data_IF_041143058427
#
_entry.id   IF_041143058427
#
_cell.length_a   1.000
_cell.length_b   1.000
_cell.length_c   1.000
_cell.angle_alpha   90.00
_cell.angle_beta   90.00
_cell.angle_gamma   90.00
#
_symmetry.space_group_name_H-M   'P 1'
#
loop_
_entity.id
_entity.type
_entity.pdbx_description
1 polymer ?
#
# COMPACT_ATOMS: atom_id res chain seq x y z
N UNK A 1 -7.98 23.15 2.59
CA UNK A 1 -7.55 22.46 1.57
C UNK A 1 -5.79 22.06 1.66
N UNK A 2 -5.36 21.84 3.24
CA UNK A 2 -3.80 21.81 3.41
C UNK A 2 -3.65 20.69 4.44
N UNK A 3 -4.25 19.46 4.27
CA UNK A 3 -3.98 18.67 5.07
C UNK A 3 -4.34 17.19 4.16
N UNK A 4 -3.55 17.35 2.96
CA UNK A 4 -3.01 16.34 2.62
C UNK A 4 -1.35 15.90 2.20
N UNK A 5 -1.01 16.95 2.09
CA UNK A 5 0.54 17.19 2.22
C UNK A 5 1.19 17.16 3.63
N UNK A 6 0.50 16.82 4.68
CA UNK A 6 0.69 16.61 5.99
C UNK A 6 0.81 15.01 6.11
N UNK A 7 0.53 14.15 5.59
CA UNK A 7 0.29 12.94 5.81
C UNK A 7 1.89 12.16 5.58
N UNK A 8 2.56 12.08 4.21
CA UNK A 8 3.30 11.60 3.50
C UNK A 8 4.83 12.78 2.86
N UNK A 9 5.57 12.64 3.61
CA UNK A 9 6.49 14.01 3.17
C UNK A 9 7.46 13.52 1.42
N UNK A 10 7.28 15.29 1.29
CA UNK A 10 7.82 15.24 -0.08
C UNK A 10 8.69 14.28 -0.78
N UNK A 11 9.98 14.00 -0.19
CA UNK A 11 11.16 13.02 -0.23
C UNK A 11 10.33 11.64 -0.66
N UNK A 12 9.68 10.88 0.35
CA UNK A 12 9.19 9.84 0.34
C UNK A 12 8.19 9.99 -1.34
N UNK A 13 7.52 10.96 -1.60
CA UNK A 13 6.74 11.45 -2.80
C UNK A 13 7.04 11.06 -3.74
N UNK A 14 8.60 11.57 -3.78
CA UNK A 14 9.17 11.87 -5.09
C UNK A 14 10.21 10.52 -5.31
N UNK A 15 10.43 10.08 -4.23
CA UNK A 15 11.41 8.93 -3.91
C UNK A 15 10.52 7.62 -4.43
N UNK A 16 9.34 7.24 -4.13
CA UNK A 16 8.15 6.49 -4.17
C UNK A 16 7.99 6.26 -5.99
N UNK A 17 7.97 7.19 -6.81
CA UNK A 17 8.20 7.43 -8.33
C UNK A 17 9.76 7.57 -9.32
N UNK A 18 10.27 7.43 -7.94
CA UNK A 18 12.05 7.28 -8.87
C UNK A 18 11.97 5.98 -10.20
N UNK A 19 12.98 6.35 -10.87
CA UNK A 19 13.25 4.90 -11.39
C UNK A 19 13.93 3.97 -11.01
N UNK A 20 14.52 3.80 -10.12
CA UNK A 20 15.26 3.02 -8.84
C UNK A 20 14.99 2.85 -8.16
N UNK A 21 14.77 1.14 -8.15
CA UNK A 21 13.67 0.02 -7.12
C UNK A 21 14.08 0.71 -5.83
N UNK A 22 15.64 0.61 -5.25
CA UNK A 22 16.02 0.98 -4.37
C UNK A 22 15.67 2.20 -3.63
N UNK A 23 14.73 3.29 -4.38
CA UNK A 23 14.71 4.41 -3.87
C UNK A 23 12.87 3.85 -3.49
N UNK A 24 12.18 3.37 -4.27
CA UNK A 24 11.22 3.33 -3.73
C UNK A 24 11.33 2.35 -2.61
N UNK A 25 11.76 1.12 -2.58
CA UNK A 25 12.00 0.53 -1.07
C UNK A 25 11.89 1.14 -0.13
N UNK A 26 13.28 2.10 -0.39
CA UNK A 26 13.39 2.96 0.97
C UNK A 26 12.34 3.70 1.13
N UNK A 27 11.43 5.07 0.25
CA UNK A 27 10.46 5.10 0.84
C UNK A 27 9.23 4.65 1.13
N UNK A 28 8.88 3.19 0.71
CA UNK A 28 8.34 2.27 1.12
C UNK A 28 8.51 2.32 2.91
N UNK A 29 9.26 2.22 3.12
CA UNK A 29 10.04 1.75 4.50
C UNK A 29 9.76 2.72 5.24
N UNK A 30 9.63 3.76 4.41
CA UNK A 30 9.37 5.40 5.35
C UNK A 30 7.95 5.57 5.76
N UNK A 31 6.77 4.89 4.62
CA UNK A 31 5.70 4.85 4.66
C UNK A 31 5.38 3.68 6.02
N UNK A 32 6.06 2.91 5.87
CA UNK A 32 5.82 1.36 7.10
C UNK A 32 5.80 1.92 8.25
N UNK A 33 6.89 2.75 8.50
CA UNK A 33 7.12 3.55 9.90
C UNK A 33 6.49 4.06 10.07
N UNK A 34 6.00 4.96 9.59
CA UNK A 34 4.70 6.17 9.61
C UNK A 34 3.31 5.35 10.06
N UNK A 35 2.70 4.53 8.93
CA UNK A 35 1.74 4.09 9.38
C UNK A 35 1.68 3.32 10.90
N UNK A 36 2.85 2.70 11.42
CA UNK A 36 3.35 2.32 12.82
C UNK A 36 3.01 4.00 13.63
N UNK A 37 3.87 4.38 13.67
CA UNK A 37 3.52 5.78 13.97
C UNK A 37 2.44 6.29 14.49
N UNK A 38 1.53 6.28 13.30
CA UNK A 38 -0.08 6.13 13.58
C UNK A 38 -1.08 5.43 14.04
N UNK A 39 -0.50 4.59 14.31
CA UNK A 39 -1.38 3.34 14.54
C UNK A 39 -0.73 3.37 16.37
N UNK A 40 0.46 3.64 16.84
CA UNK A 40 0.47 3.88 18.25
C UNK A 40 -0.22 5.12 18.50
N UNK A 41 -0.94 5.82 18.01
CA UNK A 41 -0.63 6.89 18.21
C UNK A 41 -2.94 7.06 18.01
N UNK A 42 -3.23 6.12 17.89
CA UNK A 42 -4.90 5.90 17.30
C UNK A 42 -5.25 7.00 16.04
N UNK A 43 -4.16 7.04 15.43
CA UNK A 43 -4.60 8.24 13.74
C UNK A 43 -5.00 7.54 13.18
N UNK A 44 -6.56 6.85 12.78
CA UNK A 44 -7.23 6.19 12.21
C UNK A 44 -7.39 7.43 10.63
N UNK A 45 -7.84 8.45 10.56
CA UNK A 45 -8.22 9.06 9.71
C UNK A 45 -7.06 9.78 9.13
N UNK A 46 -5.84 9.52 9.69
CA UNK A 46 -4.06 9.76 8.93
C UNK A 46 -3.99 8.60 8.26
N UNK A 47 -3.59 7.54 8.50
CA UNK A 47 -3.16 6.21 8.19
C UNK A 47 -4.99 5.92 6.53
N UNK A 48 -6.06 6.60 6.69
CA UNK A 48 -7.12 6.25 5.87
C UNK A 48 -6.22 7.42 4.62
N UNK A 49 -5.72 8.40 5.24
CA UNK A 49 -5.20 9.34 4.03
C UNK A 49 -4.17 9.20 3.46
N UNK A 50 -3.57 8.09 4.18
CA UNK A 50 -2.34 7.27 3.34
C UNK A 50 -2.45 7.13 2.72
N UNK A 51 -3.35 6.05 2.82
CA UNK A 51 -3.77 4.93 1.92
C UNK A 51 -4.87 6.20 0.47
N UNK A 52 -4.93 6.69 0.83
CA UNK A 52 -6.05 7.12 -0.06
C UNK A 52 -5.22 8.11 -1.50
N UNK A 53 -3.68 9.11 -0.74
CA UNK A 53 -2.76 9.49 -1.84
C UNK A 53 -2.52 8.37 -2.39
N UNK A 54 -1.66 7.17 -2.08
CA UNK A 54 -1.13 5.99 -2.23
C UNK A 54 -2.05 5.37 -3.92
N UNK A 55 -3.14 5.54 -3.54
CA UNK A 55 -4.48 5.22 -4.73
C UNK A 55 -4.33 6.25 -5.96
N UNK A 56 -4.98 7.30 -5.52
CA UNK A 56 -4.94 8.74 -6.11
C UNK A 56 -4.01 8.66 -6.85
N UNK A 57 -3.09 9.22 -6.47
CA UNK A 57 -1.93 9.86 -6.93
C UNK A 57 -0.84 8.54 -7.71
N UNK A 58 -0.87 7.49 -6.85
CA UNK A 58 0.43 6.57 -7.30
C UNK A 58 -0.62 5.59 -8.17
N UNK A 59 -1.18 4.37 -7.34
CA UNK A 59 -1.99 3.37 -8.00
C UNK A 59 -2.71 3.31 -9.36
N UNK A 60 -3.58 4.73 -9.35
CA UNK A 60 -4.31 5.29 -10.23
C UNK A 60 -3.53 6.04 -11.21
N UNK A 61 -2.16 6.08 -10.89
CA UNK A 61 -1.60 6.87 -11.85
C UNK A 61 -1.36 6.64 -13.55
N UNK A 62 -1.41 7.28 -14.63
CA UNK A 62 -0.94 7.27 -16.11
C UNK A 62 0.15 6.60 -15.91
N UNK A 63 1.53 7.43 -15.38
CA UNK A 63 2.77 6.55 -14.78
C UNK A 63 3.24 5.52 -14.09
N UNK A 64 4.01 4.57 -15.17
CA UNK A 64 3.88 3.68 -14.54
C UNK A 64 5.00 3.58 -13.80
N UNK A 65 5.77 4.27 -12.93
CA UNK A 65 6.79 4.16 -12.15
C UNK A 65 6.39 4.88 -11.02
N UNK A 66 5.05 5.63 -10.98
CA UNK A 66 4.01 5.82 -9.74
C UNK A 66 3.09 4.56 -9.75
N UNK A 67 2.61 3.98 -10.39
CA UNK A 67 1.80 2.71 -10.24
C UNK A 67 2.56 1.63 -9.47
N UNK A 68 3.84 1.55 -9.82
CA UNK A 68 5.06 0.47 -9.04
C UNK A 68 4.92 0.89 -7.51
N UNK A 69 5.51 2.74 -7.52
CA UNK A 69 5.47 3.00 -6.08
C UNK A 69 4.05 3.01 -4.85
N UNK A 70 2.73 2.79 -5.60
CA UNK A 70 1.69 2.31 -4.99
C UNK A 70 2.00 1.11 -4.76
N UNK A 71 2.02 0.52 -5.59
CA UNK A 71 1.63 -1.01 -4.77
C UNK A 71 2.90 -1.50 -4.23
N UNK A 72 3.82 -0.91 -4.24
CA UNK A 72 5.34 -1.47 -2.82
C UNK A 72 4.69 -0.40 -2.03
N UNK A 73 4.31 0.62 -1.92
CA UNK A 73 3.58 1.50 -0.65
C UNK A 73 2.60 0.92 -0.45
N UNK A 74 1.34 0.55 -0.74
CA UNK A 74 0.23 0.25 -0.48
C UNK A 74 0.43 -1.44 0.56
N UNK A 75 1.51 -2.49 0.20
CA UNK A 75 1.88 -3.39 0.98
C UNK A 75 2.84 -3.14 1.39
N UNK A 76 3.59 -1.82 2.01
CA UNK A 76 4.17 -1.48 3.42
C UNK A 76 3.14 -0.54 4.21
N UNK A 77 2.23 0.04 3.61
CA UNK A 77 1.01 -0.05 4.50
C UNK A 77 0.64 -1.15 5.09
N UNK A 78 0.21 -2.00 4.42
CA UNK A 78 -0.23 -3.26 5.14
C UNK A 78 0.63 -3.90 6.06
N UNK A 79 1.74 -3.97 6.01
CA UNK A 79 2.97 -3.77 7.13
C UNK A 79 3.05 -3.08 8.13
N UNK A 80 2.78 -2.15 8.04
CA UNK A 80 2.80 -0.83 9.29
C UNK A 80 1.21 -1.31 9.89
N UNK A 81 0.60 -1.79 9.32
CA UNK A 81 -1.23 -1.60 10.03
C UNK A 81 -1.05 -3.34 10.84
N UNK A 82 0.14 -3.94 10.73
CA UNK A 82 0.08 -5.18 11.37
C UNK A 82 -1.16 -5.83 11.39
N UNK A 83 -1.59 -5.94 12.69
CA UNK A 83 -3.00 -6.79 13.11
C UNK A 83 -4.17 -5.88 12.70
N UNK A 84 -4.13 -4.97 12.57
CA UNK A 84 -5.11 -3.96 12.51
C UNK A 84 -5.48 -3.72 10.84
N UNK A 85 -4.59 -4.81 9.78
CA UNK A 85 -4.60 -4.17 8.54
C UNK A 85 -6.30 -4.66 7.86
N UNK A 86 -6.25 -5.76 8.60
CA UNK A 86 -8.46 -6.20 8.38
C UNK A 86 -9.42 -5.37 7.56
N UNK A 87 -9.05 -3.79 8.49
CA UNK A 87 -9.62 -3.06 8.43
C UNK A 87 -9.55 -2.24 7.16
N UNK A 88 -8.44 -2.51 6.34
CA UNK A 88 -8.55 -0.97 5.43
C UNK A 88 -8.17 -2.17 3.94
N UNK A 89 -8.33 -3.64 4.07
CA UNK A 89 -8.26 -4.51 2.53
C UNK A 89 -8.85 -3.91 2.11
N UNK A 90 -10.54 -3.54 2.22
CA UNK A 90 -11.60 -3.21 1.31
C UNK A 90 -10.88 -1.98 0.52
N UNK A 91 -10.28 -1.07 1.12
CA UNK A 91 -9.51 0.21 -0.03
C UNK A 91 -8.36 -0.22 -0.48
N UNK A 92 -7.23 -1.32 0.54
CA UNK A 92 -6.30 -1.68 0.07
C UNK A 92 -6.20 -2.74 -1.15
N UNK A 93 -6.90 -3.35 -1.17
CA UNK A 93 -6.64 -4.57 -2.57
C UNK A 93 -7.82 -4.43 -3.85
N UNK A 94 -8.57 -3.97 -4.05
CA UNK A 94 -9.15 -3.38 -5.31
C UNK A 94 -7.97 -3.09 -6.05
N UNK A 95 -7.17 -1.87 -6.16
CA UNK A 95 -6.36 -1.35 -6.95
C UNK A 95 -5.37 -1.88 -6.50
N UNK A 96 -4.74 -2.87 -6.10
CA UNK A 96 -3.48 -3.90 -6.53
C UNK A 96 -3.81 -5.07 -7.24
N UNK A 97 -5.23 -5.35 -7.29
CA UNK A 97 -6.24 -6.19 -7.72
C UNK A 97 -6.09 -5.93 -9.24
N UNK A 98 -6.83 -4.47 -9.77
CA UNK A 98 -6.72 -3.82 -10.82
C UNK A 98 -5.47 -3.74 -11.23
N UNK A 99 -4.41 -3.68 -10.90
CA UNK A 99 -2.95 -3.88 -11.61
C UNK A 99 -2.38 -5.25 -12.09
N UNK A 100 -3.08 -5.72 -11.66
CA UNK A 100 -2.91 -7.48 -12.32
C UNK A 100 -3.07 -7.40 -13.83
N UNK A 101 -3.86 -6.32 -14.79
CA UNK A 101 -3.89 -6.33 -15.98
C UNK A 101 -3.70 -5.65 -16.74
N UNK A 102 -2.43 -4.61 -16.15
CA UNK A 102 -1.73 -3.99 -16.66
C UNK A 102 -1.14 -3.19 -17.44
N UNK A 103 -0.77 -2.55 -18.40
CA UNK A 103 -0.42 -2.50 -20.08
C UNK A 103 1.25 -2.77 -19.81
N UNK A 104 2.00 -2.09 -18.61
CA UNK A 104 3.00 -2.70 -18.11
C UNK A 104 3.63 -3.91 -17.60
N UNK A 105 4.24 -4.95 -17.97
CA UNK A 105 4.24 -6.29 -17.75
C UNK A 105 5.25 -5.86 -16.19
N UNK A 106 6.00 -4.91 -15.82
CA UNK A 106 6.89 -4.74 -14.64
C UNK A 106 5.75 -4.24 -13.63
N UNK A 107 4.77 -3.71 -13.85
CA UNK A 107 3.68 -3.53 -12.90
C UNK A 107 3.05 -4.24 -12.54
N UNK A 108 2.44 -5.41 -13.54
CA UNK A 108 1.83 -6.49 -13.21
C UNK A 108 2.98 -7.59 -12.22
N UNK A 109 3.99 -7.48 -12.49
CA UNK A 109 4.64 -8.05 -11.49
C UNK A 109 4.94 -7.47 -10.14
N UNK A 110 4.78 -6.38 -10.41
CA UNK A 110 4.73 -5.07 -8.68
C UNK A 110 3.43 -5.80 -8.03
N UNK A 111 2.57 -5.80 -8.97
CA UNK A 111 0.83 -6.37 -8.10
C UNK A 111 1.24 -7.63 -7.82
N UNK A 112 2.09 -8.64 -8.84
CA UNK A 112 2.06 -9.98 -8.03
C UNK A 112 2.87 -9.60 -6.38
N UNK A 113 4.04 -9.26 -6.05
CA UNK A 113 4.72 -9.00 -5.06
C UNK A 113 3.60 -8.20 -4.09
N UNK A 114 3.55 -7.33 -4.10
CA UNK A 114 2.05 -6.31 -3.89
C UNK A 114 1.51 -7.59 -2.52
N UNK A 115 0.44 -8.00 -3.54
CA UNK A 115 -0.34 -9.01 -2.69
C UNK A 115 0.47 -10.01 -2.22
N UNK A 116 1.39 -10.80 -2.94
CA UNK A 116 1.81 -11.13 -1.61
C UNK A 116 2.31 -11.03 -0.66
N UNK A 117 3.18 -9.95 -0.35
CA UNK A 117 3.53 -9.41 1.13
C UNK A 117 2.28 -9.25 2.05
N UNK A 118 0.86 -8.65 1.01
CA UNK A 118 -0.17 -8.17 1.95
C UNK A 118 -0.97 -9.50 2.69
N UNK A 119 -1.10 -10.47 1.70
CA UNK A 119 -1.65 -11.79 2.28
C UNK A 119 -0.72 -12.53 3.22
N UNK A 120 0.66 -11.98 3.23
CA UNK A 120 1.86 -12.82 3.91
C UNK A 120 1.17 -12.25 5.18
N UNK A 121 0.75 -11.38 5.70
CA UNK A 121 0.64 -10.31 7.29
C UNK A 121 -0.91 -11.48 7.77
N UNK A 122 0.07 -11.42 9.11
CA UNK A 122 -0.60 -13.02 10.44
C UNK A 122 -2.09 -12.77 9.71
N UNK A 123 -2.54 -11.53 10.64
CA UNK A 123 -3.96 -11.25 10.52
C UNK A 123 -5.06 -12.39 9.23
N UNK A 124 -4.16 -11.74 7.91
CA UNK A 124 -4.85 -11.89 6.79
C UNK A 124 -5.12 -13.66 6.94
N UNK A 125 -4.12 -13.98 7.22
CA UNK A 125 -3.66 -15.59 7.07
C UNK A 125 -4.51 -16.48 7.93
N UNK A 126 -4.99 -15.81 9.29
CA UNK A 126 -5.97 -16.15 9.89
C UNK A 126 -6.93 -15.77 9.41
N UNK A 127 -7.49 -14.98 8.91
CA UNK A 127 -9.06 -14.38 8.76
C UNK A 127 -9.10 -15.19 7.47
N UNK A 128 -8.34 -15.67 6.65
CA UNK A 128 -8.78 -16.12 5.10
C UNK A 128 -8.91 -17.45 6.03
N UNK A 129 -8.11 -18.26 6.67
CA UNK A 129 -8.66 -19.53 7.10
C UNK A 129 -9.83 -19.52 7.82
N UNK A 130 -10.51 -18.79 8.20
CA UNK A 130 -12.07 -18.54 9.01
C UNK A 130 -13.22 -17.80 7.92
N UNK A 131 -12.58 -17.20 6.86
CA UNK A 131 -13.70 -16.71 5.79
C UNK A 131 -13.91 -17.68 4.55
N UNK A 132 -12.70 -18.35 4.45
CA UNK A 132 -12.83 -18.48 2.94
C UNK A 132 -13.39 -20.27 3.19
N UNK A 133 -13.36 -20.36 3.60
CA UNK A 133 -13.64 -22.11 4.31
C UNK A 133 -15.48 -22.25 4.16
N UNK A 134 -16.24 -21.18 4.57
CA UNK A 134 -17.54 -21.18 4.89
C UNK A 134 -18.20 -20.53 3.38
N UNK A 135 -17.17 -20.54 2.22
CA UNK A 135 -17.65 -20.11 1.42
C UNK A 135 -17.69 -21.38 -0.05
N UNK A 136 -16.62 -22.21 0.42
CA UNK A 136 -17.04 -23.57 -0.23
C UNK A 136 -17.64 -24.65 0.06
#
# INVERSE_FOLDING_TARGET
>A
MSDALSAIPAAVHRNLSDKLYEKRKNAAIEIENTVKLLIAAGDHDKISKVIDVLIKEFAKSPQANHRKGGLIGLAAVTVGLATEAAQYLEQIVPPVIDSFTDQDSRVRYYACEALYNIAKVKTIVLNIRVDWFYLM
#
